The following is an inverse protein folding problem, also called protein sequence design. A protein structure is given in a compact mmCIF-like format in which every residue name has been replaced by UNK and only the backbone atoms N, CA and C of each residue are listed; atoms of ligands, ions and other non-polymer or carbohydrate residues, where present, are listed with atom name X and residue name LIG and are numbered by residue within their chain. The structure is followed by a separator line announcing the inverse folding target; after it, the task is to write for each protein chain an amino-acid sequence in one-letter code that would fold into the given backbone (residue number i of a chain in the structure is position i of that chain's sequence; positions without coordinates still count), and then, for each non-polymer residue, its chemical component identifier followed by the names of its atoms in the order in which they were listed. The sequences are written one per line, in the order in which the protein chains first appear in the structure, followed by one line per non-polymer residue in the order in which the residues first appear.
data_IF_226088699448
#
_entry.id   IF_226088699448
#
_cell.length_a   1.000
_cell.length_b   1.000
_cell.length_c   1.000
_cell.angle_alpha   90.00
_cell.angle_beta   90.00
_cell.angle_gamma   90.00
#
_symmetry.space_group_name_H-M   'P 1'
#
loop_
_entity.id
_entity.type
_entity.pdbx_description
1 polymer ?
#
# COMPACT_ATOMS: atom_id res chain seq x y z
N UNK A 1 -0.12 22.81 -11.17
CA UNK A 1 1.61 22.22 -10.30
C UNK A 1 1.31 20.42 -10.95
N UNK A 2 1.46 19.79 -11.32
CA UNK A 2 2.25 19.06 -11.94
C UNK A 2 2.81 18.13 -10.60
N UNK A 3 2.11 17.28 -10.05
CA UNK A 3 2.85 16.62 -9.06
C UNK A 3 3.08 14.89 -9.60
N UNK A 4 4.73 15.12 -9.78
CA UNK A 4 5.16 13.74 -9.90
C UNK A 4 5.63 13.10 -9.36
N UNK A 5 4.40 11.95 -9.21
CA UNK A 5 4.59 11.09 -8.71
C UNK A 5 5.57 9.83 -9.26
N UNK A 6 6.40 8.95 -8.43
CA UNK A 6 7.34 8.23 -8.35
C UNK A 6 6.60 6.73 -7.71
N UNK A 7 5.62 5.42 -8.30
CA UNK A 7 5.93 4.21 -7.82
C UNK A 7 6.47 3.64 -8.40
N UNK A 8 7.46 2.66 -7.02
CA UNK A 8 8.48 2.16 -7.17
C UNK A 8 7.70 0.77 -6.07
N UNK A 9 8.75 -0.17 -6.63
CA UNK A 9 8.48 -1.57 -5.35
C UNK A 9 9.79 -2.09 -4.99
N UNK A 10 10.26 -3.05 -3.89
CA UNK A 10 11.46 -3.30 -3.22
C UNK A 10 10.31 -5.12 -3.40
N UNK A 11 10.76 -6.09 -4.02
CA UNK A 11 10.36 -7.61 -4.04
C UNK A 11 10.68 -7.89 -2.94
N UNK A 12 9.96 -8.94 -1.85
CA UNK A 12 8.87 -8.70 -2.74
C UNK A 12 7.29 -8.50 -2.31
N UNK A 13 7.69 -8.07 -1.33
CA UNK A 13 6.46 -7.28 -0.77
C UNK A 13 6.56 -5.61 -0.28
N UNK A 14 7.23 -5.20 -0.91
CA UNK A 14 7.09 -3.35 -0.43
C UNK A 14 6.88 -2.71 -1.96
N UNK A 15 5.91 -1.99 -1.34
CA UNK A 15 5.51 -0.37 -2.56
C UNK A 15 6.25 0.66 -1.87
N UNK A 16 6.60 1.73 -2.77
CA UNK A 16 6.94 3.09 -2.36
C UNK A 16 5.93 3.53 -3.15
N UNK A 17 5.59 4.59 -2.83
CA UNK A 17 4.90 6.26 -3.34
C UNK A 17 5.29 7.37 -3.13
N UNK A 18 6.39 7.64 -4.16
CA UNK A 18 7.09 8.50 -3.47
C UNK A 18 6.08 10.17 -4.10
N UNK A 19 6.24 11.10 -3.42
CA UNK A 19 5.23 12.77 -4.00
C UNK A 19 5.82 13.38 -3.42
N UNK A 20 6.09 15.02 -4.04
CA UNK A 20 7.12 15.63 -3.48
C UNK A 20 6.89 16.41 -2.03
N UNK A 21 5.79 15.77 -0.80
CA UNK A 21 5.65 16.17 0.06
C UNK A 21 6.21 14.98 1.62
N UNK A 22 6.03 13.96 0.73
CA UNK A 22 6.31 12.39 1.73
C UNK A 22 6.25 11.55 1.13
N UNK A 23 6.62 10.66 1.51
CA UNK A 23 6.90 9.39 0.97
C UNK A 23 5.35 8.24 1.55
N UNK A 24 4.87 7.32 0.91
CA UNK A 24 4.21 6.66 1.59
C UNK A 24 4.61 4.97 1.03
N UNK A 25 5.59 4.55 2.20
CA UNK A 25 5.32 3.32 2.04
C UNK A 25 4.22 2.20 2.58
N UNK A 26 4.28 0.94 1.89
CA UNK A 26 3.41 0.19 2.02
C UNK A 26 4.25 -1.06 2.19
N UNK A 27 3.63 -2.47 2.88
CA UNK A 27 4.85 -3.74 3.14
C UNK A 27 3.52 -4.37 3.57
N UNK A 28 3.09 -5.52 3.03
CA UNK A 28 2.59 -6.96 3.09
C UNK A 28 2.92 -7.86 3.29
N UNK A 29 2.64 -8.50 4.61
CA UNK A 29 3.37 -9.41 4.97
C UNK A 29 2.19 -10.75 5.48
N UNK A 30 2.42 -11.73 4.52
CA UNK A 30 2.04 -12.86 4.42
C UNK A 30 1.55 -13.75 6.21
N UNK A 31 0.66 -13.97 6.55
CA UNK A 31 0.22 -14.51 7.60
C UNK A 31 0.78 -15.96 7.91
N UNK A 32 1.21 -16.23 9.11
CA UNK A 32 2.03 -17.25 9.23
C UNK A 32 1.39 -18.69 9.07
N UNK A 33 0.30 -18.65 9.05
CA UNK A 33 -0.39 -19.76 8.74
C UNK A 33 -1.85 -19.96 7.80
N UNK A 34 -1.93 -18.68 7.97
CA UNK A 34 -3.30 -18.60 6.87
C UNK A 34 -2.61 -17.83 5.44
N UNK A 35 -3.18 -18.80 4.17
CA UNK A 35 -2.78 -18.16 3.09
C UNK A 35 -3.74 -17.01 2.62
N UNK A 36 -4.88 -16.77 3.18
CA UNK A 36 -6.10 -15.67 2.68
C UNK A 36 -5.98 -14.96 3.78
N UNK A 37 -4.95 -14.65 4.39
CA UNK A 37 -4.59 -13.33 5.29
C UNK A 37 -3.25 -12.62 5.12
N UNK A 38 -3.36 -11.56 5.37
CA UNK A 38 -1.94 -10.69 5.27
C UNK A 38 -1.98 -9.29 6.67
N UNK A 39 -0.63 -8.85 6.65
CA UNK A 39 -0.33 -7.89 7.34
C UNK A 39 -0.39 -6.69 6.61
N UNK A 40 -1.03 -5.30 6.69
CA UNK A 40 -0.88 -4.57 5.81
C UNK A 40 0.17 -3.71 6.53
N UNK A 41 1.14 -3.00 6.11
CA UNK A 41 1.40 -1.92 6.90
C UNK A 41 1.49 -1.10 6.30
N UNK A 42 1.05 0.28 6.56
CA UNK A 42 1.46 2.01 5.51
C UNK A 42 2.17 2.29 6.80
N UNK A 43 3.03 3.24 6.05
CA UNK A 43 4.07 4.38 6.78
C UNK A 43 4.08 5.90 6.20
N UNK A 44 4.05 6.52 6.76
CA UNK A 44 3.76 8.05 5.65
C UNK A 44 5.14 8.51 6.42
N UNK A 45 6.04 8.91 5.78
CA UNK A 45 7.34 9.83 6.02
C UNK A 45 7.49 10.95 5.41
N UNK A 46 7.43 12.38 6.34
CA UNK A 46 7.36 13.22 5.68
C UNK A 46 8.38 14.30 6.36
N UNK A 47 8.68 15.09 5.93
CA UNK A 47 9.64 16.40 6.77
C UNK A 47 8.83 16.85 7.73
N UNK A 48 9.22 17.21 8.76
CA UNK A 48 8.72 18.06 9.72
C UNK A 48 8.04 19.74 8.66
N UNK A 49 6.99 19.75 9.40
CA UNK A 49 6.25 21.10 8.85
C UNK A 49 5.94 22.26 10.29
N UNK A 50 6.20 22.97 10.02
CA UNK A 50 6.60 24.30 11.09
C UNK A 50 5.15 25.56 10.57
N UNK A 51 4.15 24.95 9.75
CA UNK A 51 3.69 25.55 9.36
C UNK A 51 2.03 25.55 9.99
N UNK A 52 1.43 26.15 10.86
CA UNK A 52 0.49 25.81 11.46
C UNK A 52 -1.01 26.09 10.72
N UNK A 53 -0.91 26.86 9.77
CA UNK A 53 -1.41 26.32 8.43
C UNK A 53 -1.68 25.46 7.44
N UNK A 54 -0.90 24.24 7.71
CA UNK A 54 -0.28 22.86 6.65
C UNK A 54 -1.50 22.16 6.94
N UNK A 55 -2.07 21.60 5.81
CA UNK A 55 -3.67 21.01 5.75
C UNK A 55 -2.35 19.31 5.12
N UNK A 56 -2.27 18.47 5.44
CA UNK A 56 -1.86 16.92 4.97
C UNK A 56 -2.62 17.08 4.17
N UNK A 57 -2.57 16.29 2.37
CA UNK A 57 -3.30 16.12 1.85
C UNK A 57 -4.07 14.56 2.05
N UNK A 58 -5.15 14.47 1.53
CA UNK A 58 -5.93 13.38 2.44
C UNK A 58 -5.12 11.98 1.61
N UNK A 59 -4.22 11.64 0.85
CA UNK A 59 -3.59 10.61 0.14
C UNK A 59 -2.86 10.06 1.22
N UNK A 60 -2.18 11.12 2.03
CA UNK A 60 -1.37 11.01 3.33
C UNK A 60 -2.20 9.95 4.19
N UNK A 61 -3.05 9.74 4.27
CA UNK A 61 -4.10 8.57 5.05
C UNK A 61 -3.75 9.19 7.30
N UNK A 62 -3.58 10.27 6.74
CA UNK A 62 -3.30 10.91 8.21
C UNK A 62 -4.47 10.90 9.18
N UNK A 63 -4.93 10.96 10.26
CA UNK A 63 -5.72 11.18 10.93
C UNK A 63 -5.97 12.98 11.09
N UNK A 64 -6.96 13.64 11.55
CA UNK A 64 -7.39 14.53 11.84
C UNK A 64 -6.70 15.03 13.24
N UNK A 65 -5.96 16.16 12.68
CA UNK A 65 -4.74 16.58 14.07
C UNK A 65 -3.33 16.01 14.61
N UNK A 66 -3.49 15.38 13.49
CA UNK A 66 -2.09 14.37 13.32
C UNK A 66 -0.52 15.53 13.41
N UNK A 67 0.51 15.51 14.60
CA UNK A 67 1.37 16.52 14.45
C UNK A 67 2.04 16.18 13.36
N UNK A 68 2.58 16.99 12.82
CA UNK A 68 3.12 17.25 11.42
C UNK A 68 4.39 18.29 11.81
N UNK A 69 4.68 18.41 12.91
CA UNK A 69 5.96 19.44 13.38
C UNK A 69 7.02 18.25 13.54
N UNK A 70 6.77 17.18 13.69
CA UNK A 70 7.93 16.08 14.20
C UNK A 70 8.61 16.29 15.89
N UNK A 71 7.36 17.16 16.68
CA UNK A 71 7.93 17.07 17.99
C UNK A 71 7.19 15.55 18.88
N UNK A 72 6.31 14.91 18.39
CA UNK A 72 6.01 13.61 18.76
C UNK A 72 5.69 12.34 17.50
N UNK A 73 6.76 11.46 18.01
CA UNK A 73 6.59 10.30 17.35
C UNK A 73 4.81 9.62 16.90
N UNK A 74 4.29 9.44 16.23
CA UNK A 74 2.91 8.79 16.26
C UNK A 74 3.12 7.30 16.87
N UNK A 75 2.06 7.07 17.53
CA UNK A 75 2.17 5.54 17.88
C UNK A 75 2.12 4.69 16.99
N UNK A 76 1.80 3.43 16.63
CA UNK A 76 1.78 2.84 15.68
C UNK A 76 0.01 1.48 16.37
N UNK A 77 -0.83 1.95 15.27
CA UNK A 77 -2.07 1.69 15.43
C UNK A 77 -1.97 0.19 14.40
N UNK A 78 -2.55 -0.75 15.06
CA UNK A 78 -3.47 -1.93 14.79
C UNK A 78 -4.79 -2.39 14.30
N UNK A 79 -5.49 -2.54 13.49
CA UNK A 79 -6.97 -2.64 12.94
C UNK A 79 -7.51 -3.87 12.37
N UNK A 80 -8.71 -4.36 12.55
CA UNK A 80 -8.96 -5.11 11.31
C UNK A 80 -9.43 -3.92 9.86
N UNK A 81 -9.37 -4.69 8.78
CA UNK A 81 -9.66 -3.36 7.81
C UNK A 81 -10.84 -2.96 7.45
N UNK A 82 -11.87 -3.65 7.99
CA UNK A 82 -13.37 -3.16 8.28
C UNK A 82 -13.41 -1.79 9.40
N UNK A 83 -12.57 -2.04 10.50
CA UNK A 83 -12.78 -1.66 11.51
C UNK A 83 -11.42 0.09 11.46
N UNK A 84 -11.05 0.08 10.06
CA UNK A 84 -9.80 1.39 10.01
C UNK A 84 -10.40 2.59 9.27
N UNK A 85 -11.09 3.67 9.82
CA UNK A 85 -11.33 5.05 9.49
C UNK A 85 -10.34 5.55 9.03
N UNK A 86 -8.58 5.04 8.86
CA UNK A 86 -7.64 5.86 8.54
C UNK A 86 -7.46 5.62 7.09
N UNK A 87 -7.41 4.74 6.46
CA UNK A 87 -6.85 4.13 5.38
C UNK A 87 -6.61 5.32 3.67
N UNK A 88 -8.19 6.25 4.36
CA UNK A 88 -8.25 7.35 3.10
C UNK A 88 -9.26 6.91 2.04
N UNK A 89 -10.03 7.24 1.30
CA UNK A 89 -11.01 7.12 0.12
C UNK A 89 -9.89 6.46 -0.48
N UNK A 90 -8.78 6.18 -1.31
CA UNK A 90 -7.92 5.86 -2.39
C UNK A 90 -7.93 4.32 -1.67
N UNK A 91 -7.31 3.50 -0.87
CA UNK A 91 -6.87 2.56 -0.08
C UNK A 91 -8.10 2.15 0.23
N UNK A 92 -9.34 2.39 0.77
CA UNK A 92 -10.21 1.81 1.54
C UNK A 92 -10.83 1.56 0.19
N UNK A 93 -11.07 2.09 -1.51
CA UNK A 93 -11.92 1.13 -2.43
C UNK A 93 -10.91 0.16 -2.78
N UNK A 94 -9.46 0.15 -2.59
CA UNK A 94 -8.83 -1.01 -3.17
C UNK A 94 -9.26 -1.94 -2.00
N UNK A 95 -9.03 -2.27 -1.04
CA UNK A 95 -9.52 -3.08 -0.04
C UNK A 95 -10.30 -3.87 0.05
N UNK A 96 -11.50 -2.53 -0.35
CA UNK A 96 -13.03 -3.48 -0.44
C UNK A 96 -13.48 -4.52 -1.67
N UNK A 97 -12.64 -4.29 -2.81
CA UNK A 97 -11.95 -5.16 -3.59
C UNK A 97 -11.57 -6.19 -3.53
N UNK A 98 -10.20 -6.72 -2.20
CA UNK A 98 -9.44 -7.75 -2.57
C UNK A 98 -10.24 -8.98 -1.74
N UNK A 99 -11.21 -8.67 -1.36
CA UNK A 99 -12.28 -9.78 -0.86
C UNK A 99 -12.84 -11.08 -2.01
N UNK A 100 -13.26 -9.82 -3.14
CA UNK A 100 -13.83 -10.69 -4.49
C UNK A 100 -12.83 -11.25 -5.53
N UNK A 101 -11.65 -10.06 -5.69
CA UNK A 101 -10.47 -10.24 -6.20
C UNK A 101 -9.94 -12.13 -5.88
N UNK A 102 -9.82 -12.43 -4.71
CA UNK A 102 -9.53 -13.88 -3.93
C UNK A 102 -10.51 -14.37 -4.61
N UNK A 103 -11.58 -14.35 -4.00
CA UNK A 103 -12.68 -15.22 -4.73
C UNK A 103 -12.86 -15.55 -6.09
N UNK A 104 -12.47 -14.65 -7.03
CA UNK A 104 -12.38 -14.53 -8.38
C UNK A 104 -11.21 -15.65 -8.91
N UNK A 105 -10.02 -15.69 -8.14
CA UNK A 105 -9.43 -16.07 -8.22
C UNK A 105 -9.52 -17.96 -8.44
N UNK A 106 -9.96 -18.02 -7.53
CA UNK A 106 -10.66 -19.45 -6.55
C UNK A 106 -11.68 -19.71 -7.60
N UNK A 107 -12.28 -18.93 -8.92
CA UNK A 107 -12.90 -19.10 -9.71
C UNK A 107 -12.41 -20.71 -10.91
N UNK A 108 -13.13 -21.51 -11.28
CA UNK A 108 -12.67 -22.91 -12.36
C UNK A 108 -12.51 -22.42 -13.67
N UNK A 109 -12.91 -20.82 -13.55
CA UNK A 109 -12.71 -20.31 -15.04
C UNK A 109 -11.24 -19.42 -15.08
N UNK A 110 -10.70 -19.17 -14.06
CA UNK A 110 -9.69 -18.38 -13.67
C UNK A 110 -8.46 -19.28 -14.20
N UNK A 111 -7.47 -18.70 -15.30
CA UNK A 111 -6.57 -19.46 -16.26
C UNK A 111 -5.00 -18.46 -15.82
N UNK A 112 -5.06 -17.70 -14.69
CA UNK A 112 -3.72 -16.96 -15.00
C UNK A 112 -4.29 -15.39 -15.04
N UNK A 113 -3.74 -14.75 -14.35
CA UNK A 113 -3.66 -13.02 -15.64
C UNK A 113 -3.48 -12.50 -17.09
N UNK A 114 -3.71 -11.97 -17.46
CA UNK A 114 -3.42 -11.18 -18.62
C UNK A 114 -2.36 -9.82 -18.21
N UNK A 115 -1.41 -9.63 -18.82
CA UNK A 115 -0.66 -8.78 -18.22
C UNK A 115 -0.07 -8.09 -19.96
N UNK A 116 -0.78 -6.87 -19.96
CA UNK A 116 -0.46 -6.15 -20.71
C UNK A 116 1.01 -4.97 -21.32
N UNK A 117 1.04 -5.34 -22.21
CA UNK A 117 2.86 -4.42 -22.68
C UNK A 117 3.28 -3.43 -21.55
N UNK A 118 2.29 -2.73 -21.00
CA UNK A 118 2.65 -2.12 -20.15
C UNK A 118 2.89 -2.05 -19.16
N UNK A 119 2.67 -3.04 -18.29
CA UNK A 119 2.76 -3.82 -17.00
C UNK A 119 4.16 -4.51 -17.14
N UNK A 120 5.32 -4.29 -17.11
CA UNK A 120 6.39 -4.73 -17.23
C UNK A 120 6.44 -5.36 -15.72
N UNK A 121 6.60 -3.85 -14.71
CA UNK A 121 6.88 -4.54 -13.47
C UNK A 121 6.24 -5.54 -13.24
N UNK A 122 5.48 -5.64 -13.20
CA UNK A 122 4.09 -6.94 -12.70
C UNK A 122 4.67 -8.11 -13.41
N UNK A 123 4.86 -8.56 -14.31
CA UNK A 123 5.41 -9.38 -15.32
C UNK A 123 6.66 -9.44 -14.35
N UNK A 124 8.19 -8.81 -14.56
CA UNK A 124 8.61 -8.98 -13.99
C UNK A 124 8.75 -9.62 -12.37
N UNK A 125 8.22 -9.10 -11.73
CA UNK A 125 7.86 -9.41 -10.00
C UNK A 125 7.25 -11.39 -10.41
N UNK A 126 6.30 -11.46 -11.11
CA UNK A 126 6.33 -12.96 -11.58
C UNK A 126 7.33 -13.47 -11.91
N UNK A 127 8.04 -13.16 -12.79
CA UNK A 127 9.49 -13.97 -13.29
C UNK A 127 10.37 -14.24 -12.02
N UNK A 128 10.09 -12.84 -11.11
CA UNK A 128 11.10 -13.31 -10.30
C UNK A 128 10.52 -14.29 -8.52
N UNK A 129 9.31 -14.27 -8.65
CA UNK A 129 8.99 -14.99 -7.91
C UNK A 129 8.55 -16.07 -8.75
N UNK A 130 8.51 -16.73 -9.52
CA UNK A 130 8.36 -17.93 -10.06
C UNK A 130 9.81 -18.33 -9.67
N UNK A 131 10.79 -17.86 -9.93
CA UNK A 131 12.72 -18.24 -9.71
C UNK A 131 12.25 -18.72 -8.94
N UNK A 132 12.41 -17.90 -7.92
CA UNK A 132 12.32 -18.20 -6.35
C UNK A 132 11.58 -19.70 -6.00
N UNK A 133 10.03 -20.00 -6.47
CA UNK A 133 9.64 -20.78 -5.87
C UNK A 133 10.17 -21.98 -6.54
N UNK A 134 11.05 -22.13 -7.67
CA UNK A 134 11.25 -23.02 -8.17
C UNK A 134 12.97 -23.64 -8.05
N UNK A 135 13.21 -22.77 -7.17
CA UNK A 135 14.81 -23.11 -6.51
C UNK A 135 15.13 -23.85 -5.34
#
# INVERSE_FOLDING_TARGET
QLSDSLATGIFPNVQIGCHPEAIFLMRFIPHDTDPERFWYDTMTLMFPVDDPNYCPPAWMGLPEGTDVTGSVRPETESFLIDEDPGLGLVLSQDAAFLPSVQEGMRSKAFKGQLWGEQEQRLRHFHVELERRLNA
#
